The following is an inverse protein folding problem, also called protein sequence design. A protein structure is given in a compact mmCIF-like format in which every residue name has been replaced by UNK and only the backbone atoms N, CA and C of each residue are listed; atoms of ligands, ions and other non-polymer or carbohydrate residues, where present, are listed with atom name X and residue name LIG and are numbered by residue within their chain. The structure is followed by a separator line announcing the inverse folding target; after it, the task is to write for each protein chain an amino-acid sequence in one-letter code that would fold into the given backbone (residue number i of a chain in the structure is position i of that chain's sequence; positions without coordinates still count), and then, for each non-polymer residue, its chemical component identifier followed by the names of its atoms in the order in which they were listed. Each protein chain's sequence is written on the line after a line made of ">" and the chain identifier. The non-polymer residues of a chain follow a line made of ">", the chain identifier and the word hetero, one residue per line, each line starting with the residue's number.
data_IF_460976338621
#
_entry.id   IF_460976338621
#
_cell.length_a   1.000
_cell.length_b   1.000
_cell.length_c   1.000
_cell.angle_alpha   90.00
_cell.angle_beta   90.00
_cell.angle_gamma   90.00
#
_symmetry.space_group_name_H-M   'P 1'
#
loop_
_entity.id
_entity.type
_entity.pdbx_description
1 polymer ?
#
# COMPACT_ATOMS: atom_id res chain seq x y z
N UNK A 1 -19.33 -32.91 -3.35
CA UNK A 1 -18.62 -32.50 -2.26
C UNK A 1 -17.29 -31.92 -3.33
N UNK A 2 -17.05 -32.04 -4.22
CA UNK A 2 -15.71 -31.92 -5.44
C UNK A 2 -15.59 -30.10 -5.66
N UNK A 3 -17.26 -29.61 -5.07
CA UNK A 3 -16.65 -27.93 -5.48
C UNK A 3 -15.96 -27.19 -4.44
N UNK A 4 -16.31 -27.36 -3.57
CA UNK A 4 -16.48 -26.77 -2.31
C UNK A 4 -14.84 -27.17 -1.89
N UNK A 5 -14.17 -28.30 -1.95
CA UNK A 5 -12.80 -28.95 -1.75
C UNK A 5 -11.90 -27.98 -2.99
N UNK A 6 -12.34 -27.74 -4.49
CA UNK A 6 -11.50 -27.24 -5.49
C UNK A 6 -12.08 -25.58 -5.26
N UNK A 7 -13.36 -25.37 -4.61
CA UNK A 7 -13.24 -23.57 -4.20
C UNK A 7 -12.15 -23.40 -3.03
N UNK A 8 -12.35 -23.98 -2.04
CA UNK A 8 -10.95 -23.90 -0.69
C UNK A 8 -9.61 -23.67 -1.85
N UNK A 9 -9.59 -24.56 -2.23
CA UNK A 9 -8.46 -24.85 -3.01
C UNK A 9 -7.34 -23.56 -3.68
N UNK A 10 -8.42 -23.07 -4.51
CA UNK A 10 -7.97 -21.75 -5.38
C UNK A 10 -8.10 -20.76 -4.11
N UNK A 11 -9.04 -20.67 -3.29
CA UNK A 11 -8.81 -19.26 -2.36
C UNK A 11 -7.57 -19.16 -1.53
N UNK A 12 -6.73 -20.45 -1.19
CA UNK A 12 -5.60 -20.72 -0.82
C UNK A 12 -4.34 -20.56 -1.35
N UNK A 13 -4.75 -20.71 -2.44
CA UNK A 13 -3.92 -20.40 -3.91
C UNK A 13 -3.89 -19.15 -3.85
N UNK A 14 -4.71 -18.28 -4.34
CA UNK A 14 -4.73 -17.10 -4.21
C UNK A 14 -4.15 -16.08 -3.13
N UNK A 15 -4.57 -16.94 -1.96
CA UNK A 15 -3.98 -16.25 -0.65
C UNK A 15 -2.07 -15.80 -0.40
N UNK A 16 -1.63 -17.19 -1.31
CA UNK A 16 -0.22 -17.14 -0.78
C UNK A 16 0.16 -16.26 -2.26
N UNK A 17 -0.19 -16.33 -3.43
CA UNK A 17 -0.09 -15.80 -4.54
C UNK A 17 0.25 -14.42 -4.25
N UNK A 18 -0.83 -13.18 -3.45
CA UNK A 18 -1.12 -12.64 -2.62
C UNK A 18 0.32 -12.26 -1.88
N UNK A 19 0.32 -12.85 -0.71
CA UNK A 19 1.34 -13.44 0.05
C UNK A 19 3.23 -12.81 -0.47
N UNK A 20 3.33 -13.97 -1.50
CA UNK A 20 4.19 -13.89 -2.38
C UNK A 20 4.31 -12.71 -2.88
N UNK A 21 3.50 -12.11 -3.81
CA UNK A 21 3.25 -10.76 -4.37
C UNK A 21 3.73 -9.43 -3.53
N UNK A 22 3.58 -9.93 -2.24
CA UNK A 22 3.51 -8.39 -1.01
C UNK A 22 4.95 -9.02 -0.67
N UNK A 23 5.47 -9.97 -0.64
CA UNK A 23 6.91 -9.67 -0.02
C UNK A 23 7.50 -9.46 -1.05
N UNK A 24 7.70 -9.96 -2.67
CA UNK A 24 8.71 -9.84 -3.79
C UNK A 24 8.75 -8.14 -4.30
N UNK A 25 7.44 -7.47 -3.85
CA UNK A 25 7.33 -6.01 -4.12
C UNK A 25 8.33 -5.49 -3.29
N UNK A 26 8.95 -6.08 -2.21
CA UNK A 26 9.95 -5.38 -1.33
C UNK A 26 11.11 -6.09 -1.60
N UNK A 27 11.32 -6.97 -2.77
CA UNK A 27 12.80 -7.55 -2.55
C UNK A 27 13.50 -6.62 -3.73
N UNK A 28 14.46 -6.19 -3.62
CA UNK A 28 15.22 -4.83 -4.85
C UNK A 28 16.08 -5.63 -5.48
N UNK A 29 16.48 -6.60 -4.92
CA UNK A 29 17.20 -7.78 -6.14
C UNK A 29 16.51 -8.43 -7.37
N UNK A 30 15.45 -8.68 -6.97
CA UNK A 30 14.73 -9.24 -8.18
C UNK A 30 14.44 -8.27 -9.53
N UNK A 31 15.92 -7.52 -9.96
CA UNK A 31 16.02 -6.83 -11.23
C UNK A 31 15.39 -7.82 -12.54
N UNK A 32 15.95 -8.73 -12.55
CA UNK A 32 16.25 -10.13 -13.17
C UNK A 32 14.83 -10.69 -13.92
N UNK A 33 14.15 -10.24 -15.02
CA UNK A 33 12.36 -10.55 -14.93
C UNK A 33 13.04 -12.47 -15.13
N UNK A 34 13.77 -13.15 -15.56
CA UNK A 34 14.00 -13.96 -15.48
C UNK A 34 14.14 -14.93 -14.14
N UNK A 35 14.89 -14.38 -13.33
CA UNK A 35 14.58 -14.83 -12.11
C UNK A 35 13.31 -14.80 -11.48
N UNK A 36 12.86 -13.49 -11.28
CA UNK A 36 11.32 -13.53 -11.01
C UNK A 36 10.34 -14.45 -12.07
N UNK A 37 10.12 -14.80 -12.83
CA UNK A 37 9.53 -15.89 -13.57
C UNK A 37 10.22 -17.16 -13.23
N UNK A 38 11.27 -17.91 -13.00
CA UNK A 38 11.66 -18.85 -12.10
C UNK A 38 10.89 -19.02 -10.83
N UNK A 39 11.43 -17.86 -9.82
CA UNK A 39 10.98 -18.03 -8.49
C UNK A 39 9.39 -17.88 -8.37
N UNK A 40 8.50 -17.25 -9.43
CA UNK A 40 7.10 -17.44 -9.84
C UNK A 40 6.51 -18.81 -9.70
N UNK A 41 7.17 -19.20 -10.75
CA UNK A 41 6.89 -20.85 -11.12
C UNK A 41 7.19 -21.90 -9.81
N UNK A 42 8.27 -21.79 -10.04
CA UNK A 42 8.55 -22.61 -7.40
C UNK A 42 7.25 -22.23 -7.05
N UNK A 43 7.27 -20.60 -6.61
CA UNK A 43 5.69 -20.31 -5.90
C UNK A 43 4.75 -21.12 -6.32
N UNK A 44 4.39 -21.29 -7.88
CA UNK A 44 3.24 -22.03 -7.67
C UNK A 44 2.56 -23.03 -7.85
N UNK A 45 4.41 -24.03 -7.53
CA UNK A 45 3.99 -25.76 -7.13
C UNK A 45 3.89 -25.54 -5.86
N UNK A 46 5.13 -24.82 -5.06
CA UNK A 46 4.33 -24.64 -3.40
C UNK A 46 3.09 -24.65 -3.13
N UNK A 47 2.52 -23.68 -3.69
CA UNK A 47 0.91 -22.94 -3.29
C UNK A 47 0.17 -24.36 -4.04
N UNK A 48 0.46 -24.47 -4.72
CA UNK A 48 -0.71 -25.50 -5.24
C UNK A 48 -0.56 -27.17 -4.45
N UNK A 49 0.96 -27.09 -4.11
CA UNK A 49 1.56 -28.50 -2.80
C UNK A 49 0.64 -28.37 -1.41
N UNK A 50 1.06 -27.18 -1.02
CA UNK A 50 0.57 -26.84 0.20
C UNK A 50 -1.02 -26.25 0.07
N UNK A 51 -1.54 -25.88 -0.66
CA UNK A 51 -3.14 -25.95 -0.87
C UNK A 51 -3.88 -27.50 -0.89
N UNK A 52 -3.35 -28.19 -1.65
CA UNK A 52 -3.83 -30.04 -1.25
C UNK A 52 -3.28 -30.20 -0.27
N UNK A 53 -2.58 -29.94 0.20
CA UNK A 53 -1.58 -30.92 1.75
C UNK A 53 -2.94 -30.12 2.75
N UNK A 54 -3.29 -28.95 3.07
CA UNK A 54 -4.12 -28.25 3.56
C UNK A 54 -5.88 -28.79 3.30
N UNK A 55 -6.05 -29.18 2.11
CA UNK A 55 -7.55 -29.71 2.09
C UNK A 55 -7.53 -31.22 2.47
N UNK A 56 -6.62 -31.92 2.14
CA UNK A 56 -6.24 -33.87 2.86
C UNK A 56 -6.12 -33.35 4.23
N UNK A 57 -5.27 -32.36 4.86
CA UNK A 57 -5.41 -32.34 6.35
C UNK A 57 -7.08 -32.13 7.27
N UNK A 58 -7.87 -31.01 6.14
CA UNK A 58 -8.90 -31.09 6.71
C UNK A 58 -9.70 -32.09 6.76
N UNK A 59 -9.66 -33.07 5.73
CA UNK A 59 -11.01 -34.32 5.92
C UNK A 59 -10.69 -35.29 7.29
N UNK A 60 -9.36 -34.71 7.60
CA UNK A 60 -9.48 -35.87 9.06
C UNK A 60 -9.92 -35.18 10.15
N UNK A 61 -10.66 -33.58 10.47
CA UNK A 61 -11.09 -33.27 11.32
C UNK A 61 -12.41 -33.67 11.40
N UNK A 62 -13.26 -33.50 12.94
CA UNK A 62 -14.34 -33.62 12.91
C UNK A 62 -15.67 -32.88 12.31
N UNK A 63 -15.52 -31.68 12.00
CA UNK A 63 -16.17 -31.03 11.03
C UNK A 63 -15.54 -30.15 9.77
N UNK A 64 -15.20 -30.93 8.85
CA UNK A 64 -14.34 -30.36 7.24
C UNK A 64 -14.99 -29.25 6.44
N UNK A 65 -16.20 -29.80 6.44
CA UNK A 65 -17.45 -28.40 5.87
C UNK A 65 -17.19 -27.23 6.54
N UNK A 66 -17.54 -27.41 7.71
CA UNK A 66 -17.61 -26.05 8.39
C UNK A 66 -16.46 -25.39 8.70
N UNK A 67 -15.09 -25.91 8.93
CA UNK A 67 -13.80 -25.54 9.04
C UNK A 67 -13.66 -25.20 7.00
N UNK A 68 -14.06 -25.46 6.12
CA UNK A 68 -13.54 -25.22 4.43
C UNK A 68 -14.49 -23.63 4.38
N UNK A 69 -15.78 -23.71 5.35
CA UNK A 69 -16.31 -22.47 5.45
C UNK A 69 -15.56 -21.15 5.80
N UNK A 70 -15.45 -21.48 7.26
CA UNK A 70 -15.22 -20.45 7.79
C UNK A 70 -13.77 -19.87 7.32
N UNK A 71 -12.98 -20.95 7.30
CA UNK A 71 -11.64 -20.12 6.42
C UNK A 71 -11.97 -19.85 4.90
N UNK A 72 -12.49 -20.35 3.81
CA UNK A 72 -13.03 -19.78 2.98
C UNK A 72 -13.42 -18.11 3.23
N UNK A 73 -14.47 -17.95 4.03
CA UNK A 73 -15.45 -16.78 4.17
C UNK A 73 -13.98 -15.74 4.86
N UNK A 74 -13.24 -16.04 6.01
CA UNK A 74 -12.22 -15.45 6.26
C UNK A 74 -10.84 -15.06 5.20
N UNK A 75 -10.67 -15.75 4.13
CA UNK A 75 -10.00 -15.53 3.02
C UNK A 75 -10.47 -14.50 2.02
N UNK A 76 -12.07 -14.67 1.52
CA UNK A 76 -12.97 -13.61 1.20
C UNK A 76 -13.05 -12.26 1.39
N UNK A 77 -13.09 -12.32 3.50
CA UNK A 77 -13.27 -11.14 4.07
C UNK A 77 -11.74 -10.47 4.00
N UNK A 78 -10.82 -11.38 4.14
CA UNK A 78 -9.24 -10.64 3.87
C UNK A 78 -9.34 -9.81 2.54
N UNK A 79 -9.59 -10.13 1.48
CA UNK A 79 -9.44 -9.58 -0.01
C UNK A 79 -10.64 -8.01 0.02
N UNK A 80 -11.39 -9.00 0.97
CA UNK A 80 -12.43 -7.62 0.49
C UNK A 80 -11.96 -6.45 2.17
N UNK A 81 -11.49 -6.41 2.72
CA UNK A 81 -10.64 -5.41 3.36
C UNK A 81 -9.42 -5.14 2.67
N UNK A 82 -8.87 -5.80 2.26
CA UNK A 82 -7.11 -5.30 1.26
C UNK A 82 -7.54 -4.39 0.58
N UNK A 83 -8.83 -4.55 -0.55
CA UNK A 83 -9.10 -3.93 -1.35
C UNK A 83 -10.15 -3.01 -1.52
N UNK A 84 -11.03 -2.79 -0.63
CA UNK A 84 -11.97 -1.83 -0.01
C UNK A 84 -11.33 -1.01 0.85
N UNK A 85 -10.12 -1.45 1.89
CA UNK A 85 -9.55 -0.29 2.67
C UNK A 85 -10.31 0.98 2.68
N UNK A 86 -10.09 1.70 2.13
CA UNK A 86 -10.50 3.11 1.51
C UNK A 86 -11.51 3.23 1.93
N UNK A 87 -12.90 2.03 1.71
CA UNK A 87 -13.98 2.42 2.33
C UNK A 87 -14.73 2.40 3.73
N UNK A 88 -13.64 1.63 4.39
CA UNK A 88 -13.78 1.45 6.05
C UNK A 88 -13.73 2.79 6.46
N UNK A 89 -13.11 3.82 5.70
CA UNK A 89 -12.36 5.27 6.67
C UNK A 89 -13.42 6.19 6.14
N UNK A 90 -14.02 7.09 7.12
CA UNK A 90 -14.04 8.27 6.30
C UNK A 90 -13.37 9.30 6.11
N UNK A 91 -14.24 10.16 5.32
CA UNK A 91 -13.35 11.13 4.38
C UNK A 91 -12.70 11.66 5.02
N UNK A 92 -13.21 11.86 6.55
CA UNK A 92 -12.35 13.10 7.40
C UNK A 92 -10.82 12.42 7.73
N UNK A 93 -11.03 11.12 8.35
CA UNK A 93 -9.87 10.60 8.43
C UNK A 93 -8.99 10.15 7.31
N UNK A 94 -9.43 10.33 6.24
CA UNK A 94 -8.39 9.76 5.08
C UNK A 94 -7.91 11.18 4.51
N UNK A 95 -9.30 12.57 4.49
CA UNK A 95 -8.19 14.06 4.53
C UNK A 95 -7.56 14.08 5.54
N UNK A 96 -7.25 13.67 7.15
CA UNK A 96 -6.87 14.45 8.14
C UNK A 96 -5.28 13.90 7.48
N UNK A 97 -5.24 12.37 7.34
CA UNK A 97 -3.93 11.27 6.82
C UNK A 97 -3.37 11.93 5.89
N UNK A 98 -3.94 12.53 4.60
CA UNK A 98 -3.10 12.89 3.39
C UNK A 98 -2.63 14.54 3.75
N UNK A 99 -3.49 15.44 4.83
CA UNK A 99 -3.00 16.44 4.86
C UNK A 99 -1.35 16.18 6.24
N UNK A 100 -1.80 15.25 6.88
CA UNK A 100 -0.56 14.50 7.40
C UNK A 100 0.61 14.44 6.76
N UNK A 101 0.50 13.50 5.78
CA UNK A 101 1.61 13.26 4.93
C UNK A 101 2.19 14.33 3.98
N UNK A 102 0.79 15.69 3.82
CA UNK A 102 1.92 16.55 2.78
C UNK A 102 2.90 17.86 3.76
N UNK A 103 1.76 18.00 5.29
CA UNK A 103 3.12 18.61 5.80
C UNK A 103 4.28 17.94 6.23
N UNK A 104 4.42 16.30 6.83
CA UNK A 104 5.27 15.90 7.13
C UNK A 104 6.88 16.01 5.73
N UNK A 105 6.08 15.95 4.09
CA UNK A 105 7.18 16.53 3.43
C UNK A 105 7.36 17.53 3.22
N UNK A 106 6.91 18.68 3.29
CA UNK A 106 7.89 20.03 3.49
C UNK A 106 8.43 20.12 4.78
N UNK A 107 8.58 19.07 6.15
CA UNK A 107 9.10 18.94 7.06
C UNK A 107 10.61 18.34 6.68
N UNK A 108 10.46 18.02 5.44
CA UNK A 108 12.04 17.47 4.97
C UNK A 108 13.10 17.90 4.59
N UNK A 109 13.02 19.57 4.36
CA UNK A 109 14.03 20.02 4.42
C UNK A 109 13.85 21.32 4.80
N UNK A 110 13.98 21.00 6.66
CA UNK A 110 14.36 21.58 7.61
C UNK A 110 15.80 20.90 8.36
N UNK A 111 16.89 21.97 8.14
CA UNK A 111 18.19 21.75 8.12
C UNK A 111 18.38 21.21 9.58
N UNK A 112 17.60 20.55 10.09
CA UNK A 112 18.18 19.86 11.56
C UNK A 112 18.21 18.46 11.74
N UNK A 113 17.34 17.67 10.45
CA UNK A 113 17.61 16.42 10.43
C UNK A 113 18.69 15.75 9.72
N UNK A 114 19.36 14.48 11.14
CA UNK A 114 20.42 13.78 9.99
C UNK A 114 19.56 12.85 9.13
N UNK A 115 20.49 11.91 8.70
CA UNK A 115 20.53 11.56 7.49
C UNK A 115 19.63 9.98 7.79
N UNK A 116 19.94 9.69 9.16
CA UNK A 116 18.98 8.28 9.66
C UNK A 116 17.59 8.90 9.67
N UNK A 117 17.41 9.98 10.67
CA UNK A 117 15.93 11.01 10.96
C UNK A 117 15.17 11.34 9.11
N UNK A 118 15.90 11.64 8.42
CA UNK A 118 15.30 12.13 7.43
C UNK A 118 15.35 10.83 6.56
N UNK A 119 15.79 9.79 6.45
CA UNK A 119 15.22 8.43 6.00
C UNK A 119 14.16 7.64 6.72
N UNK A 120 14.02 7.63 8.40
CA UNK A 120 12.54 7.24 8.57
C UNK A 120 11.57 8.32 8.21
N UNK A 121 11.63 9.48 8.72
CA UNK A 121 10.55 10.54 7.79
C UNK A 121 10.01 10.02 6.71
N UNK A 122 11.28 9.97 5.34
CA UNK A 122 10.88 9.81 4.03
C UNK A 122 10.14 8.55 4.21
N UNK A 123 10.18 7.17 4.61
CA UNK A 123 9.63 6.23 4.89
C UNK A 123 8.42 5.77 5.65
N UNK A 124 8.06 7.23 6.28
CA UNK A 124 6.74 6.96 6.94
C UNK A 124 5.63 7.77 6.01
N UNK A 125 6.29 8.83 5.06
CA UNK A 125 5.61 9.39 4.18
C UNK A 125 5.05 8.78 2.97
N UNK A 126 6.35 8.16 2.54
CA UNK A 126 6.14 7.18 1.20
C UNK A 126 6.28 5.96 1.29
N UNK A 127 5.61 5.38 0.25
CA UNK A 127 5.92 4.03 -0.17
C UNK A 127 7.45 3.97 -0.63
N UNK A 128 7.99 2.60 -0.08
CA UNK A 128 9.65 2.66 -0.13
C UNK A 128 10.12 3.03 -1.72
N UNK A 129 9.07 2.34 -2.97
CA UNK A 129 9.89 2.92 -3.97
C UNK A 129 9.91 4.72 -4.50
N UNK A 130 8.55 5.55 -3.91
CA UNK A 130 8.87 6.67 -4.27
C UNK A 130 9.56 7.05 -3.11
N UNK A 131 9.95 6.80 -2.02
CA UNK A 131 10.62 7.44 -1.37
C UNK A 131 12.53 7.13 -1.78
N UNK A 132 12.29 6.46 -2.07
CA UNK A 132 14.08 5.95 -2.63
C UNK A 132 14.01 6.96 -3.98
N UNK A 133 12.83 7.11 -4.55
CA UNK A 133 13.10 7.95 -5.80
C UNK A 133 13.42 9.64 -5.30
N UNK A 134 12.38 10.04 -4.45
CA UNK A 134 12.74 11.51 -4.08
C UNK A 134 13.91 11.81 -3.34
N UNK A 135 14.13 10.78 -2.24
CA UNK A 135 15.75 11.04 -2.18
C UNK A 135 17.20 10.95 -2.91
N UNK A 136 17.00 9.94 -3.83
CA UNK A 136 17.84 9.86 -5.26
C UNK A 136 18.08 11.47 -5.93
N UNK A 137 16.27 12.06 -6.17
CA UNK A 137 16.59 12.98 -6.94
C UNK A 137 16.90 14.09 -6.13
N UNK A 138 17.08 13.99 -4.70
CA UNK A 138 17.58 14.90 -3.96
C UNK A 138 16.57 16.05 -4.38
N UNK A 139 15.35 16.53 -4.42
CA UNK A 139 14.32 17.53 -4.58
C UNK A 139 13.09 17.03 -3.43
N UNK A 140 14.18 18.15 -2.07
CA UNK A 140 12.92 18.09 -1.07
C UNK A 140 12.74 19.86 -1.25
N UNK A 141 11.21 19.71 -0.68
CA UNK A 141 10.43 21.51 -0.88
C UNK A 141 11.34 22.42 -0.41
N UNK A 142 11.81 23.12 -1.13
CA UNK A 142 12.65 24.74 -0.64
C UNK A 142 11.19 25.77 0.03
N UNK A 143 10.30 25.71 -0.33
CA UNK A 143 9.58 26.82 0.08
C UNK A 143 8.89 25.99 1.33
N UNK A 144 8.62 27.36 2.17
CA UNK A 144 7.71 26.96 3.92
C UNK A 144 6.03 26.60 3.17
N UNK A 145 5.76 25.53 3.76
CA UNK A 145 3.99 25.50 3.77
C UNK A 145 3.69 26.08 5.40
N UNK A 146 2.94 27.09 4.61
CA UNK A 146 1.88 28.14 5.24
C UNK A 146 0.46 27.10 5.49
N UNK A 147 -0.34 26.84 4.59
CA UNK A 147 -1.56 25.67 4.55
C UNK A 147 -1.69 24.93 3.93
N UNK A 148 -2.14 23.81 4.21
CA UNK A 148 -2.94 22.76 3.23
C UNK A 148 -4.32 22.86 3.85
N UNK A 149 -5.18 22.84 2.22
CA UNK A 149 -6.41 22.38 2.66
C UNK A 149 -6.95 21.56 1.24
N UNK A 150 -8.02 20.38 1.73
CA UNK A 150 -8.53 19.67 1.12
C UNK A 150 -9.32 20.11 0.24
N UNK A 151 -9.54 20.04 -0.95
CA UNK A 151 -10.36 20.48 -2.26
C UNK A 151 -11.33 19.56 -2.60
N UNK A 152 -11.08 17.86 -2.56
CA UNK A 152 -11.44 17.05 -3.07
C UNK A 152 -10.80 15.64 -2.68
N UNK A 153 -11.70 14.40 -2.15
CA UNK A 153 -11.30 13.43 -2.16
C UNK A 153 -12.03 12.56 -3.39
N UNK A 154 -11.16 11.19 -4.00
CA UNK A 154 -12.23 10.47 -4.85
C UNK A 154 -11.19 8.77 -4.25
N UNK A 155 -12.33 8.17 -3.93
CA UNK A 155 -11.80 6.71 -3.71
C UNK A 155 -11.09 5.62 -4.87
N UNK A 156 -10.94 5.02 -5.38
CA UNK A 156 -10.33 3.89 -6.03
C UNK A 156 -10.10 3.01 -5.39
N UNK A 157 -10.27 1.78 -6.13
CA UNK A 157 -10.08 0.06 -5.68
C UNK A 157 -8.37 0.11 -4.83
N UNK A 158 -8.13 -0.29 -4.09
CA UNK A 158 -7.07 -0.20 -2.77
C UNK A 158 -6.63 1.11 -2.56
N UNK A 159 -6.28 2.29 -3.42
CA UNK A 159 -5.82 3.47 -2.91
C UNK A 159 -7.23 4.47 -3.08
N UNK A 160 -6.81 5.92 -2.88
CA UNK A 160 -7.89 7.08 -2.85
C UNK A 160 -6.78 7.86 -3.66
N UNK A 161 -7.60 9.66 -3.83
CA UNK A 161 -6.51 10.20 -4.77
C UNK A 161 -6.97 11.82 -3.78
N UNK A 162 -6.16 12.23 -3.29
CA UNK A 162 -6.70 13.66 -2.70
C UNK A 162 -5.84 14.86 -2.88
N UNK A 163 -7.18 15.86 -3.83
CA UNK A 163 -6.45 16.71 -4.25
C UNK A 163 -6.27 18.05 -3.32
N UNK A 164 -5.69 18.42 -3.47
CA UNK A 164 -5.20 19.27 -2.35
C UNK A 164 -4.88 20.84 -2.82
N UNK A 165 -4.71 21.64 -1.77
CA UNK A 165 -4.34 23.66 -2.27
C UNK A 165 -3.56 23.67 -1.13
N UNK A 166 -1.93 23.95 -1.48
CA UNK A 166 -1.31 24.24 -0.90
C UNK A 166 -0.62 25.56 -0.49
N UNK A 167 -0.70 26.35 0.52
CA UNK A 167 -0.33 28.12 0.36
C UNK A 167 1.26 27.76 0.61
N UNK A 168 1.85 28.46 -0.19
CA UNK A 168 3.54 28.21 0.58
C UNK A 168 4.02 29.49 -0.17
N UNK A 169 5.08 29.94 0.95
CA UNK A 169 5.98 30.99 0.86
C UNK A 169 7.42 30.82 0.94
N UNK A 170 7.99 31.76 0.01
CA UNK A 170 9.30 31.85 0.03
C UNK A 170 10.22 33.31 -0.14
N UNK A 171 11.14 33.49 0.66
CA UNK A 171 11.49 34.85 0.79
C UNK A 171 10.51 36.10 0.59
N UNK A 172 9.54 35.81 1.00
CA UNK A 172 8.11 36.72 1.55
C UNK A 172 6.64 36.78 0.72
N UNK A 173 7.63 35.26 -0.51
CA UNK A 173 6.10 35.87 -1.75
C UNK A 173 5.62 34.49 -1.33
N UNK A 174 3.82 35.00 -1.04
CA UNK A 174 3.41 33.90 -0.80
C UNK A 174 2.41 33.54 -2.25
N UNK A 175 2.39 32.33 -2.76
CA UNK A 175 1.65 31.43 -3.87
C UNK A 175 1.03 30.32 -3.24
N UNK A 176 0.09 29.47 -4.61
CA UNK A 176 -0.82 28.43 -4.44
C UNK A 176 -0.77 27.44 -5.53
N UNK A 177 -0.24 26.15 -5.24
CA UNK A 177 -0.58 25.23 -5.77
C UNK A 177 -1.45 23.96 -5.19
N UNK A 178 -2.11 23.58 -6.15
CA UNK A 178 -2.74 22.41 -6.14
C UNK A 178 -1.85 20.92 -6.93
N UNK A 179 -1.99 19.96 -5.63
CA UNK A 179 -1.11 18.58 -5.78
C UNK A 179 -2.50 17.53 -5.84
N UNK A 180 -2.20 16.77 -6.60
CA UNK A 180 -3.32 15.61 -6.84
C UNK A 180 -2.14 14.35 -5.80
N UNK A 181 -2.71 14.04 -4.67
CA UNK A 181 -2.04 13.19 -4.01
C UNK A 181 -2.55 11.71 -4.35
N UNK A 182 -1.63 10.44 -4.59
CA UNK A 182 -2.35 9.08 -4.17
C UNK A 182 -1.71 8.51 -3.19
N UNK A 183 -2.35 7.86 -2.25
CA UNK A 183 -2.48 7.83 -1.09
C UNK A 183 -3.31 5.93 -0.90
N UNK A 184 -2.16 5.12 -0.78
CA UNK A 184 -2.13 3.78 -0.45
C UNK A 184 -1.65 3.11 1.12
N UNK A 185 -2.58 2.22 0.91
CA UNK A 185 -2.88 1.75 2.75
C UNK A 185 -0.86 1.31 2.44
N UNK A 186 -0.23 0.93 4.10
CA UNK A 186 1.11 0.50 4.40
C UNK A 186 0.56 0.32 5.54
N UNK A 187 0.55 -1.38 5.58
CA UNK A 187 0.13 -1.43 7.21
C UNK A 187 -1.20 -1.33 7.34
N UNK A 188 -0.99 -0.53 9.00
CA UNK A 188 -2.69 0.15 9.24
C UNK A 188 -2.50 1.15 9.32
N UNK A 189 -1.65 2.22 8.30
CA UNK A 189 -1.94 3.70 7.68
C UNK A 189 -1.61 3.75 6.74
N UNK A 190 -1.91 5.25 5.52
CA UNK A 190 -1.92 5.23 4.37
C UNK A 190 -0.50 5.91 4.22
N UNK A 191 0.08 5.79 2.97
CA UNK A 191 1.28 6.57 2.91
C UNK A 191 1.24 6.85 1.29
N UNK A 192 1.60 7.85 1.02
CA UNK A 192 2.04 8.68 -0.42
C UNK A 192 2.64 7.47 -1.12
N UNK A 193 1.50 7.34 -2.92
CA UNK A 193 2.04 6.39 -3.71
C UNK A 193 2.53 7.35 -4.91
N UNK A 194 1.79 8.44 -5.20
CA UNK A 194 2.18 9.49 -5.68
C UNK A 194 2.15 10.64 -5.49
N UNK A 195 3.01 11.77 -6.15
CA UNK A 195 1.99 13.23 -6.15
C UNK A 195 2.07 14.04 -7.84
N UNK A 196 1.23 14.46 -7.99
CA UNK A 196 1.24 15.07 -9.15
C UNK A 196 0.37 16.65 -8.99
N UNK A 197 1.41 17.76 -9.90
CA UNK A 197 1.07 18.93 -9.99
C UNK A 197 -0.52 19.21 -11.08
N UNK A 198 -0.99 19.91 -10.53
CA UNK A 198 -2.85 20.13 -10.88
C UNK A 198 -2.97 21.85 -11.31
N UNK A 199 -3.15 22.43 -12.56
CA UNK A 199 -3.26 23.87 -13.12
C UNK A 199 -5.23 23.52 -12.49
#
# INVERSE_FOLDING_TARGET
>A
MSYLSGFFRVLIILLLLYAYHMIISNLDFIQSTVVYLLLFAIVLIVAFWIANKLDLSIDVVRFPILIRIIVSCLIILFFCYSFFTTHFYTDKQLIETGLEKIEMYYQLNQVNFTDEERQELLDSIFHEQFGYSVQLLGKYPEAELVEANALNITRNFYQYNLLVKVELSEGGHKWTEKYMLILERDGFTFKLNGMSYVD
#
